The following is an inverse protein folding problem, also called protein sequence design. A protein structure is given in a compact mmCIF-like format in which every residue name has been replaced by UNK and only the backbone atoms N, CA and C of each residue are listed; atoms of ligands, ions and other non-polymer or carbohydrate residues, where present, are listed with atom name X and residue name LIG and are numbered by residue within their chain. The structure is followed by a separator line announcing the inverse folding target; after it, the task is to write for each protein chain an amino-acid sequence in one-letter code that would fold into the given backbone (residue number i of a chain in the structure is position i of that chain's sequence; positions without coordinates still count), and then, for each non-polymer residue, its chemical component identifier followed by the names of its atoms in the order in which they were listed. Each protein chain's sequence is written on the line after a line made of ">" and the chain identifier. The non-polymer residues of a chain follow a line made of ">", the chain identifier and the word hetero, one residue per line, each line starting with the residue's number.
data_IF_135674128916
#
_entry.id   IF_135674128916
#
_cell.length_a   1.000
_cell.length_b   1.000
_cell.length_c   1.000
_cell.angle_alpha   90.00
_cell.angle_beta   90.00
_cell.angle_gamma   90.00
#
_symmetry.space_group_name_H-M   'P 1'
#
loop_
_entity.id
_entity.type
_entity.pdbx_description
1 polymer ?
#
# COMPACT_ATOMS: atom_id res chain seq x y z
N UNK A 1 -12.30 -55.55 -50.79
CA UNK A 1 -11.85 -55.41 -49.47
C UNK A 1 -11.28 -53.89 -49.76
N UNK A 2 -12.66 -53.40 -49.04
CA UNK A 2 -12.20 -51.73 -48.68
C UNK A 2 -11.04 -51.72 -47.46
N UNK A 3 -10.53 -50.89 -48.00
CA UNK A 3 -9.04 -50.36 -46.73
C UNK A 3 -9.52 -50.03 -45.05
N UNK A 4 -8.47 -49.66 -44.28
CA UNK A 4 -8.47 -49.45 -42.89
C UNK A 4 -8.27 -48.12 -42.99
N UNK A 5 -9.59 -47.11 -42.82
CA UNK A 5 -8.99 -46.02 -41.79
C UNK A 5 -9.97 -45.27 -42.18
N UNK A 6 -10.10 -45.05 -40.65
CA UNK A 6 -11.44 -44.51 -39.98
C UNK A 6 -11.57 -44.49 -38.25
N UNK A 7 -10.10 -44.50 -37.51
CA UNK A 7 -10.47 -44.55 -36.02
C UNK A 7 -10.41 -42.62 -35.58
N UNK A 8 -11.69 -42.22 -35.85
CA UNK A 8 -11.97 -41.10 -35.10
C UNK A 8 -11.11 -40.76 -33.84
N UNK A 9 -10.39 -39.70 -34.09
CA UNK A 9 -9.94 -38.95 -33.20
C UNK A 9 -10.53 -38.27 -32.64
N UNK A 10 -11.14 -38.80 -31.70
CA UNK A 10 -11.65 -37.30 -30.39
C UNK A 10 -10.38 -36.71 -29.90
N UNK A 11 -10.71 -35.46 -30.45
CA UNK A 11 -10.00 -34.58 -29.72
C UNK A 11 -10.04 -34.63 -28.46
N UNK A 12 -9.74 -34.80 -27.45
CA UNK A 12 -9.76 -34.68 -25.87
C UNK A 12 -9.53 -33.16 -25.82
N UNK A 13 -10.89 -32.58 -26.16
CA UNK A 13 -10.94 -30.95 -25.81
C UNK A 13 -10.83 -30.73 -24.29
N UNK A 14 -9.52 -30.64 -23.65
CA UNK A 14 -8.72 -29.92 -22.52
C UNK A 14 -9.40 -28.82 -22.48
N UNK A 15 -10.57 -28.47 -21.52
CA UNK A 15 -11.16 -27.39 -21.00
C UNK A 15 -9.76 -26.19 -20.71
N UNK A 16 -9.94 -24.98 -21.57
CA UNK A 16 -9.13 -23.82 -21.06
C UNK A 16 -9.54 -23.65 -19.60
N UNK A 17 -8.15 -23.67 -18.91
CA UNK A 17 -8.87 -23.63 -17.30
C UNK A 17 -9.44 -21.81 -17.33
N UNK A 18 -10.57 -21.98 -16.41
CA UNK A 18 -11.97 -21.52 -16.35
C UNK A 18 -11.45 -20.30 -15.84
N UNK A 19 -11.54 -18.87 -17.08
CA UNK A 19 -10.80 -18.08 -16.81
C UNK A 19 -11.30 -16.43 -16.07
N UNK A 20 -12.26 -17.01 -14.62
CA UNK A 20 -12.30 -16.51 -13.58
C UNK A 20 -11.03 -16.41 -13.14
N UNK A 21 -10.90 -15.26 -13.36
CA UNK A 21 -9.36 -14.99 -12.70
C UNK A 21 -9.46 -14.81 -10.93
N UNK A 22 -8.38 -15.68 -10.45
CA UNK A 22 -8.78 -16.23 -9.23
C UNK A 22 -8.03 -14.66 -8.41
N UNK A 23 -8.65 -14.13 -7.92
CA UNK A 23 -8.16 -12.86 -7.77
C UNK A 23 -7.38 -13.28 -6.17
N UNK A 24 -5.97 -12.68 -6.33
CA UNK A 24 -5.11 -13.05 -5.45
C UNK A 24 -5.50 -12.44 -3.88
N UNK A 25 -4.83 -13.66 -2.42
CA UNK A 25 -5.54 -13.30 -1.63
C UNK A 25 -5.39 -11.62 -0.95
N UNK A 26 -4.40 -11.32 -1.00
CA UNK A 26 -3.63 -9.50 -0.45
C UNK A 26 -5.22 -8.79 -1.33
N UNK A 27 -5.44 -9.25 -2.54
CA UNK A 27 -6.58 -8.43 -2.94
C UNK A 27 -8.06 -8.37 -2.24
N UNK A 28 -8.06 -9.64 -2.36
CA UNK A 28 -9.81 -10.24 -1.53
C UNK A 28 -9.47 -9.52 0.25
N UNK A 29 -8.70 -9.39 0.82
CA UNK A 29 -8.12 -8.39 1.99
C UNK A 29 -8.10 -7.45 2.12
N UNK A 30 -7.72 -6.68 1.21
CA UNK A 30 -7.88 -5.04 1.05
C UNK A 30 -9.22 -4.45 0.68
N UNK A 31 -10.12 -5.57 -0.42
CA UNK A 31 -11.28 -5.29 -0.34
C UNK A 31 -12.43 -5.59 0.57
N UNK A 32 -12.02 -6.70 1.44
CA UNK A 32 -12.79 -6.94 2.64
C UNK A 32 -12.53 -6.15 3.74
N UNK A 33 -11.46 -5.30 3.25
CA UNK A 33 -11.31 -4.19 5.09
C UNK A 33 -12.54 -3.49 5.48
N UNK A 34 -12.27 -3.79 6.91
CA UNK A 34 -13.43 -3.12 7.52
C UNK A 34 -13.24 -1.76 7.60
N UNK A 35 -14.41 -0.91 6.97
CA UNK A 35 -14.59 0.20 7.33
C UNK A 35 -15.38 1.20 7.77
N UNK A 36 -16.43 0.47 8.49
CA UNK A 36 -17.02 0.91 9.91
C UNK A 36 -16.58 0.54 10.86
N UNK A 37 -16.41 1.62 12.25
CA UNK A 37 -15.65 1.56 13.10
C UNK A 37 -16.66 1.01 14.23
N UNK A 38 -18.29 0.30 14.32
CA UNK A 38 -19.04 -0.20 14.84
C UNK A 38 -18.75 -1.72 14.51
N UNK A 39 -18.49 -2.12 13.48
CA UNK A 39 -18.37 -3.41 12.92
C UNK A 39 -16.96 -3.83 13.33
N UNK A 40 -15.78 -2.86 13.39
CA UNK A 40 -14.83 -3.10 14.10
C UNK A 40 -14.51 -3.48 16.08
N UNK A 41 -15.77 -2.71 16.38
CA UNK A 41 -15.56 -3.16 18.13
C UNK A 41 -16.52 -3.96 18.41
N UNK A 42 -17.53 -4.23 17.37
CA UNK A 42 -18.33 -5.48 17.87
C UNK A 42 -17.58 -6.68 17.44
N UNK A 43 -16.47 -6.99 16.29
CA UNK A 43 -15.67 -8.05 16.37
C UNK A 43 -14.57 -8.01 17.37
N UNK A 44 -14.39 -7.06 18.17
CA UNK A 44 -13.15 -6.85 19.51
C UNK A 44 -13.87 -7.30 20.78
N UNK A 45 -15.63 -7.19 20.71
CA UNK A 45 -16.41 -7.31 21.62
C UNK A 45 -16.46 -5.99 22.92
N UNK A 46 -16.53 -4.42 22.39
CA UNK A 46 -16.40 -3.71 22.66
C UNK A 46 -17.77 -2.86 22.49
N UNK A 47 -17.80 -2.03 23.02
CA UNK A 47 -18.84 -1.13 23.22
C UNK A 47 -18.64 0.25 22.45
N UNK A 48 -19.41 0.99 21.43
CA UNK A 48 -19.03 2.02 20.59
C UNK A 48 -19.36 3.02 21.90
N UNK A 49 -20.16 3.03 23.14
CA UNK A 49 -20.03 4.04 24.08
C UNK A 49 -18.98 4.37 24.83
N UNK A 50 -17.70 3.48 24.90
CA UNK A 50 -16.64 3.57 25.56
C UNK A 50 -15.73 4.58 24.68
N UNK A 51 -16.04 4.60 23.27
CA UNK A 51 -15.20 5.71 22.20
C UNK A 51 -16.16 7.41 22.18
N UNK A 52 -16.22 8.11 22.65
CA UNK A 52 -16.69 9.30 22.59
C UNK A 52 -15.76 10.10 21.11
N UNK A 53 -17.15 10.55 20.42
CA UNK A 53 -16.33 11.47 18.97
C UNK A 53 -16.27 10.17 18.13
N UNK A 54 -16.34 8.75 18.14
CA UNK A 54 -15.69 7.84 17.22
C UNK A 54 -16.19 8.59 15.84
N UNK A 55 -17.73 8.73 15.70
CA UNK A 55 -18.44 9.03 14.46
C UNK A 55 -17.65 10.04 13.89
N UNK A 56 -17.50 11.29 14.73
CA UNK A 56 -16.77 12.61 14.20
C UNK A 56 -15.46 12.08 13.81
N UNK A 57 -14.79 11.38 14.49
CA UNK A 57 -13.53 11.30 13.88
C UNK A 57 -13.09 10.82 12.47
N UNK A 58 -14.73 9.91 12.14
CA UNK A 58 -14.24 8.21 11.46
C UNK A 58 -14.51 9.47 10.25
N UNK A 59 -15.73 10.12 10.19
CA UNK A 59 -16.13 11.54 9.09
C UNK A 59 -14.45 12.64 8.68
N UNK A 60 -13.73 12.79 9.85
CA UNK A 60 -12.54 13.59 9.31
C UNK A 60 -11.51 12.42 8.86
N UNK A 61 -11.56 11.20 9.08
CA UNK A 61 -10.35 10.02 8.73
C UNK A 61 -10.98 8.68 8.97
N UNK A 62 -11.57 8.36 8.04
CA UNK A 62 -12.23 7.05 7.84
C UNK A 62 -11.44 5.90 8.24
N UNK A 63 -12.19 5.07 9.36
CA UNK A 63 -11.75 3.49 9.15
C UNK A 63 -11.10 2.49 7.69
N UNK A 64 -9.91 1.96 8.23
CA UNK A 64 -9.42 1.28 7.43
C UNK A 64 -9.15 -0.01 7.93
N UNK A 65 -9.10 -0.88 7.64
CA UNK A 65 -8.63 -2.18 8.87
C UNK A 65 -8.42 -3.82 7.98
N UNK A 66 -7.87 -4.31 7.91
CA UNK A 66 -7.55 -5.08 6.83
C UNK A 66 -7.69 -6.64 7.84
N UNK A 67 -8.11 -7.54 7.76
CA UNK A 67 -8.83 -8.54 8.36
C UNK A 67 -7.24 -9.52 8.78
N UNK A 68 -6.67 -9.25 8.50
CA UNK A 68 -5.27 -9.77 9.16
C UNK A 68 -4.45 -9.07 10.13
N UNK A 69 -5.02 -7.51 10.17
CA UNK A 69 -4.44 -6.74 10.89
C UNK A 69 -5.26 -6.98 12.27
N UNK A 70 -6.41 -7.35 11.99
CA UNK A 70 -7.75 -7.46 13.05
C UNK A 70 -7.61 -8.51 13.69
N UNK A 71 -6.92 -9.74 13.27
CA UNK A 71 -6.70 -11.15 13.87
C UNK A 71 -5.58 -10.87 15.19
N UNK A 72 -4.91 -9.74 15.20
CA UNK A 72 -3.72 -9.69 15.85
C UNK A 72 -4.14 -9.34 17.29
N UNK A 73 -5.46 -8.05 17.27
CA UNK A 73 -5.64 -7.38 18.24
C UNK A 73 -6.61 -8.28 19.31
N UNK A 74 -6.14 -8.08 20.81
CA UNK A 74 -6.78 -8.58 21.66
C UNK A 74 -8.43 -8.20 21.66
N UNK A 75 -9.33 -8.91 21.90
CA UNK A 75 -11.10 -9.34 21.99
C UNK A 75 -10.88 -8.41 23.65
N UNK A 76 -11.89 -7.95 23.86
CA UNK A 76 -12.14 -7.12 24.92
C UNK A 76 -11.24 -6.16 25.71
N UNK A 77 -10.30 -5.81 24.72
CA UNK A 77 -9.16 -4.83 24.96
C UNK A 77 -9.33 -3.50 25.00
N UNK A 78 -9.81 -2.30 25.09
CA UNK A 78 -9.92 -1.39 24.42
C UNK A 78 -8.84 -0.59 24.42
N UNK A 79 -7.23 -0.80 25.57
CA UNK A 79 -6.13 -0.48 25.62
C UNK A 79 -5.65 -1.24 24.31
N UNK A 80 -5.86 -2.01 23.61
CA UNK A 80 -5.07 -2.75 22.58
C UNK A 80 -4.36 -1.97 22.06
N UNK A 81 -2.86 -1.84 21.72
CA UNK A 81 -2.16 -1.33 20.97
C UNK A 81 -1.49 -1.10 19.54
N UNK A 82 -3.05 -2.21 18.62
CA UNK A 82 -2.79 -2.37 17.23
C UNK A 82 -4.05 -1.39 17.11
N UNK A 83 -5.68 -2.05 17.92
CA UNK A 83 -6.65 -0.69 17.92
C UNK A 83 -6.39 0.72 18.14
N UNK A 84 -5.30 1.00 18.60
CA UNK A 84 -4.68 2.75 19.21
C UNK A 84 -4.67 3.25 17.93
N UNK A 85 -4.11 2.32 17.10
CA UNK A 85 -3.52 2.92 15.89
C UNK A 85 -4.58 3.20 14.58
N UNK A 86 -5.77 2.25 14.84
CA UNK A 86 -7.10 2.23 13.95
C UNK A 86 -8.10 2.97 13.96
N UNK A 87 -8.69 2.85 15.38
CA UNK A 87 -9.66 3.15 16.06
C UNK A 87 -9.75 4.79 15.51
N UNK A 88 -10.95 5.43 15.11
CA UNK A 88 -10.89 7.07 15.27
C UNK A 88 -11.29 7.21 16.83
N UNK A 89 -10.45 8.18 17.08
CA UNK A 89 -10.95 8.72 18.36
C UNK A 89 -11.75 10.13 18.62
N UNK A 90 -12.22 10.21 19.32
CA UNK A 90 -13.13 12.17 19.66
C UNK A 90 -12.14 12.96 19.38
N UNK A 91 -10.82 12.49 20.55
CA UNK A 91 -9.39 13.58 20.71
C UNK A 91 -9.10 13.90 19.21
N UNK A 92 -8.90 13.24 18.38
CA UNK A 92 -8.19 13.57 17.00
C UNK A 92 -9.27 14.67 16.38
N UNK A 93 -10.74 15.21 17.10
CA UNK A 93 -11.76 16.39 16.28
C UNK A 93 -11.11 17.78 16.95
N UNK A 94 -10.08 17.38 17.78
CA UNK A 94 -9.73 18.35 18.50
C UNK A 94 -8.45 19.00 18.10
N UNK A 95 -8.87 20.55 18.10
CA UNK A 95 -7.64 21.54 17.46
C UNK A 95 -6.68 21.96 18.23
N UNK A 96 -5.71 21.82 17.96
CA UNK A 96 -4.15 22.14 18.80
C UNK A 96 -3.79 23.63 17.83
N UNK A 97 -3.30 24.29 19.06
CA UNK A 97 -2.23 25.42 18.58
C UNK A 97 -0.59 25.00 17.25
N UNK A 98 -0.45 25.59 16.61
CA UNK A 98 0.29 25.24 16.04
C UNK A 98 0.62 24.02 15.15
N UNK A 99 -1.01 23.21 14.76
CA UNK A 99 -1.04 21.83 14.40
C UNK A 99 -1.21 22.41 12.70
N UNK A 100 -0.36 21.89 11.77
CA UNK A 100 -0.97 22.11 10.44
C UNK A 100 -1.10 20.73 9.55
N UNK A 101 -2.14 21.07 8.02
CA UNK A 101 -2.40 19.65 7.40
C UNK A 101 -1.28 19.18 6.73
N UNK A 102 0.02 19.73 6.85
CA UNK A 102 1.36 19.77 5.96
C UNK A 102 2.34 20.13 6.97
N UNK A 103 2.58 18.86 7.49
CA UNK A 103 3.70 19.41 8.69
C UNK A 103 5.23 18.99 8.41
N UNK A 104 4.96 18.35 7.10
CA UNK A 104 6.55 18.22 6.36
C UNK A 104 6.76 19.95 5.75
N UNK A 105 5.83 20.32 5.47
CA UNK A 105 6.05 21.30 3.95
C UNK A 105 6.16 20.57 2.53
N UNK A 106 5.92 19.51 2.44
CA UNK A 106 6.14 18.90 1.35
C UNK A 106 5.26 19.58 -0.05
N UNK A 107 4.40 20.56 -0.03
CA UNK A 107 3.96 20.94 -0.90
C UNK A 107 5.31 22.14 -1.78
N UNK A 108 5.78 22.52 -0.66
CA UNK A 108 7.00 23.44 -1.18
C UNK A 108 8.36 22.52 -1.91
N UNK A 109 8.18 21.24 -1.34
CA UNK A 109 9.14 20.05 -1.85
C UNK A 109 8.97 19.25 -3.44
N UNK A 110 7.87 19.84 -3.53
CA UNK A 110 7.63 19.17 -4.68
C UNK A 110 8.27 19.91 -6.26
N UNK A 111 8.69 18.81 -7.14
CA UNK A 111 9.53 19.88 -7.73
C UNK A 111 8.62 19.23 -9.51
N UNK A 112 7.90 18.47 -9.35
CA UNK A 112 6.46 18.10 -10.11
C UNK A 112 5.68 17.32 -9.55
N UNK A 113 3.92 17.28 -9.65
CA UNK A 113 3.31 16.62 -8.90
C UNK A 113 3.62 15.24 -8.52
N UNK A 114 3.44 14.49 -7.51
CA UNK A 114 3.98 13.35 -6.96
C UNK A 114 5.29 13.29 -6.68
N UNK A 115 6.77 14.09 -7.19
CA UNK A 115 7.75 14.10 -6.71
C UNK A 115 8.40 15.17 -5.74
N UNK A 116 8.69 14.66 -5.13
CA UNK A 116 9.29 15.43 -3.58
C UNK A 116 10.69 15.25 -3.47
N UNK A 117 11.85 16.54 -3.90
CA UNK A 117 12.93 15.94 -3.26
C UNK A 117 13.50 17.23 -2.27
N UNK A 118 13.38 16.86 -1.19
CA UNK A 118 13.75 17.23 0.34
C UNK A 118 15.47 17.05 0.58
N UNK A 119 15.81 16.38 0.17
CA UNK A 119 17.41 15.73 0.37
C UNK A 119 18.08 15.65 -0.74
N UNK A 120 20.09 15.60 -0.89
CA UNK A 120 20.48 15.67 -1.70
C UNK A 120 20.54 14.60 -2.29
N UNK A 121 20.71 14.20 -3.49
CA UNK A 121 21.11 12.50 -4.16
C UNK A 121 19.79 11.43 -4.19
N UNK A 122 18.61 12.16 -3.93
CA UNK A 122 17.61 11.59 -3.79
C UNK A 122 16.11 12.12 -3.81
N UNK A 123 14.83 11.40 -3.94
CA UNK A 123 13.85 11.97 -4.39
C UNK A 123 12.59 10.84 -4.02
N UNK A 124 11.63 11.43 -3.76
CA UNK A 124 10.40 10.59 -2.73
C UNK A 124 9.19 10.90 -4.46
N UNK A 125 8.87 9.65 -4.40
CA UNK A 125 7.98 9.47 -5.46
C UNK A 125 6.48 8.79 -4.89
N UNK A 126 5.63 9.62 -4.19
CA UNK A 126 4.06 9.72 -3.83
C UNK A 126 3.34 8.65 -5.38
N UNK A 127 3.94 7.24 -4.77
CA UNK A 127 3.37 6.62 -6.27
C UNK A 127 1.78 6.54 -6.48
N UNK A 128 0.99 6.48 -5.35
CA UNK A 128 -0.30 6.20 -4.53
C UNK A 128 -1.09 6.62 -3.67
N UNK A 129 -1.98 7.09 -4.02
CA UNK A 129 -2.91 7.82 -2.43
C UNK A 129 -3.50 6.71 -1.60
N UNK A 130 -4.14 5.51 -2.49
CA UNK A 130 -4.29 4.02 -1.64
C UNK A 130 -3.47 3.85 -0.35
N UNK A 131 -4.39 3.05 0.86
CA UNK A 131 -3.61 2.70 1.70
C UNK A 131 -4.06 1.27 2.01
N UNK A 132 -3.88 0.43 2.91
CA UNK A 132 -4.09 -0.62 3.69
C UNK A 132 -4.71 -0.60 4.55
N UNK A 133 -4.03 -0.16 5.24
CA UNK A 133 -4.43 0.67 6.75
C UNK A 133 -4.25 2.27 6.84
N UNK A 134 -5.27 2.43 7.66
CA UNK A 134 -5.67 4.03 7.66
C UNK A 134 -5.38 4.23 9.12
N UNK A 135 -4.04 4.44 9.41
CA UNK A 135 -2.99 4.77 10.52
C UNK A 135 -4.02 6.59 11.09
N UNK A 136 -4.34 6.15 12.76
CA UNK A 136 -4.68 7.64 12.94
C UNK A 136 -3.49 8.85 13.24
N UNK A 137 -2.48 8.15 13.15
CA UNK A 137 -1.17 9.08 13.13
C UNK A 137 -0.35 9.40 12.25
N UNK A 138 -1.18 8.87 10.93
CA UNK A 138 -0.35 9.45 9.41
C UNK A 138 -0.38 10.76 9.26
N UNK A 139 0.72 11.45 9.02
CA UNK A 139 0.80 12.63 9.01
C UNK A 139 0.56 12.98 7.29
N UNK A 140 0.21 11.99 6.13
CA UNK A 140 -0.07 12.55 4.96
C UNK A 140 -1.70 12.39 4.74
N UNK A 141 -2.24 12.45 6.25
CA UNK A 141 -3.80 11.72 6.48
C UNK A 141 -4.63 13.08 5.30
N UNK A 142 -4.11 13.90 5.43
CA UNK A 142 -4.48 15.34 4.32
C UNK A 142 -3.69 15.91 2.79
N UNK A 143 -3.26 14.70 2.94
CA UNK A 143 -1.87 15.56 1.36
C UNK A 143 -2.71 14.88 0.24
N UNK A 144 -2.81 16.39 -0.44
CA UNK A 144 -3.71 15.70 -2.13
C UNK A 144 -3.40 15.06 -2.82
N UNK A 145 -3.86 13.75 -3.03
CA UNK A 145 -3.64 12.42 -3.24
C UNK A 145 -3.36 12.69 -4.90
N UNK A 146 -4.75 13.11 -5.15
CA UNK A 146 -5.23 13.28 -6.72
C UNK A 146 -5.84 11.57 -7.14
N UNK A 147 -5.87 11.34 -8.13
CA UNK A 147 -5.80 10.08 -8.80
C UNK A 147 -4.81 8.75 -8.25
N UNK A 148 -3.68 9.31 -7.94
CA UNK A 148 -2.02 9.05 -8.02
C UNK A 148 -1.56 9.63 -9.04
N UNK A 149 -0.09 8.87 -9.62
CA UNK A 149 0.60 8.84 -10.37
C UNK A 149 0.15 7.80 -11.56
N UNK A 150 -0.74 8.31 -12.37
CA UNK A 150 -0.97 7.97 -13.69
C UNK A 150 0.36 8.29 -14.99
N UNK A 151 -0.38 7.54 -15.78
CA UNK A 151 0.74 7.66 -16.97
C UNK A 151 1.42 8.92 -17.19
N UNK A 152 0.63 9.73 -17.66
CA UNK A 152 1.18 11.16 -17.71
C UNK A 152 2.14 11.45 -16.79
N UNK A 153 1.85 11.55 -15.71
CA UNK A 153 2.11 12.25 -14.73
C UNK A 153 3.58 11.02 -14.18
N UNK A 154 3.79 10.00 -14.42
CA UNK A 154 4.56 8.76 -14.74
C UNK A 154 5.71 9.61 -15.45
N UNK A 155 5.20 9.60 -16.59
CA UNK A 155 6.23 10.40 -17.52
C UNK A 155 7.11 11.71 -17.17
N UNK A 156 6.44 12.56 -16.84
CA UNK A 156 6.66 13.73 -16.06
C UNK A 156 8.33 13.43 -15.39
N UNK A 157 7.73 12.70 -14.51
CA UNK A 157 8.42 12.01 -13.37
C UNK A 157 10.06 11.78 -13.17
N UNK A 158 9.35 10.71 -14.62
CA UNK A 158 11.07 10.08 -15.24
C UNK A 158 11.54 11.14 -16.25
N UNK A 159 10.94 11.94 -16.76
CA UNK A 159 11.75 13.27 -17.45
C UNK A 159 12.50 14.38 -16.59
N UNK A 160 11.64 14.03 -15.55
CA UNK A 160 13.00 15.08 -14.32
C UNK A 160 14.11 14.14 -13.34
N UNK A 161 13.95 13.12 -13.35
CA UNK A 161 14.64 12.08 -12.93
C UNK A 161 15.74 11.51 -13.74
N UNK A 162 15.39 11.81 -15.14
CA UNK A 162 16.90 11.69 -15.77
C UNK A 162 17.17 12.62 -15.78
N UNK A 163 16.83 14.13 -16.02
CA UNK A 163 17.54 15.31 -16.31
C UNK A 163 18.62 15.58 -14.95
N UNK A 164 18.28 15.05 -13.50
CA UNK A 164 18.80 15.55 -12.62
C UNK A 164 20.20 14.23 -12.37
N UNK A 165 20.77 14.37 -12.99
CA UNK A 165 22.08 13.32 -12.66
C UNK A 165 22.39 13.34 -11.27
N UNK A 166 22.35 14.30 -10.37
CA UNK A 166 22.76 14.27 -8.69
C UNK A 166 22.30 13.46 -7.66
N UNK A 167 20.98 12.32 -8.62
CA UNK A 167 20.20 11.89 -7.73
C UNK A 167 20.66 10.02 -7.94
N UNK A 168 20.75 9.39 -6.82
CA UNK A 168 21.23 8.49 -6.90
C UNK A 168 20.29 6.89 -6.00
N UNK A 169 19.34 7.84 -5.72
CA UNK A 169 18.09 7.18 -5.00
C UNK A 169 16.83 7.37 -5.42
N UNK A 170 15.78 7.01 -5.60
CA UNK A 170 14.66 6.86 -5.70
C UNK A 170 13.79 5.97 -4.44
N UNK A 171 12.57 6.98 -3.75
CA UNK A 171 11.87 6.17 -3.03
C UNK A 171 10.72 5.95 -3.40
N UNK A 172 10.20 5.11 -3.62
CA UNK A 172 8.67 4.87 -3.78
C UNK A 172 7.92 4.89 -2.39
N UNK A 173 7.02 5.29 -2.53
CA UNK A 173 5.91 6.04 -1.23
C UNK A 173 4.68 6.56 -1.65
N UNK A 174 3.72 7.52 -0.38
CA UNK A 174 2.10 6.93 -1.11
C UNK A 174 1.82 7.69 0.37
N UNK A 175 0.49 6.95 0.14
CA UNK A 175 -0.38 6.19 1.11
C UNK A 175 0.79 5.05 1.27
N UNK A 176 0.45 3.70 0.52
CA UNK A 176 1.24 2.67 0.56
C UNK A 176 1.82 1.99 -0.97
N UNK A 177 3.33 1.94 -1.42
CA UNK A 177 2.99 1.93 -3.00
C UNK A 177 2.85 0.31 -3.30
N UNK A 178 3.14 -0.81 -1.97
CA UNK A 178 2.85 -2.24 -2.10
C UNK A 178 1.01 -2.37 -2.51
N UNK A 179 0.17 -1.42 -2.36
CA UNK A 179 -0.98 -1.26 -2.63
C UNK A 179 -1.48 -1.66 -4.05
N UNK A 180 -0.10 -1.35 -5.15
CA UNK A 180 -0.30 -1.24 -6.58
C UNK A 180 0.06 -2.58 -7.07
N UNK A 181 -0.42 -2.84 -7.89
CA UNK A 181 -0.46 -3.84 -8.76
C UNK A 181 0.66 -4.40 -9.24
N UNK A 182 1.54 -5.80 -9.20
CA UNK A 182 2.84 -6.52 -9.55
C UNK A 182 3.44 -5.43 -11.09
N UNK A 183 2.34 -5.82 -11.65
CA UNK A 183 3.03 -4.86 -13.10
C UNK A 183 3.26 -3.84 -13.33
N UNK A 184 2.27 -2.99 -12.31
CA UNK A 184 2.70 -1.13 -11.89
C UNK A 184 3.93 -1.30 -11.33
N UNK A 185 4.22 -2.02 -9.76
CA UNK A 185 5.57 -1.75 -9.16
C UNK A 185 6.86 -2.13 -10.38
N UNK A 186 6.76 -3.22 -10.71
CA UNK A 186 7.78 -3.84 -12.07
C UNK A 186 8.01 -3.16 -12.99
N UNK A 187 6.79 -2.49 -13.65
CA UNK A 187 6.78 -1.53 -14.63
C UNK A 187 7.87 -0.20 -14.06
N UNK A 188 6.95 0.50 -12.91
CA UNK A 188 7.73 1.33 -12.31
C UNK A 188 9.10 1.24 -11.89
N UNK A 189 9.70 0.31 -11.47
CA UNK A 189 10.92 -0.17 -10.81
C UNK A 189 11.94 -0.26 -12.23
N UNK A 190 11.72 -1.13 -13.16
CA UNK A 190 12.25 -1.09 -14.44
C UNK A 190 12.71 0.10 -15.17
N UNK A 191 11.15 0.97 -15.08
CA UNK A 191 11.59 2.51 -15.51
C UNK A 191 12.56 3.39 -14.86
N UNK A 192 12.69 3.07 -13.54
CA UNK A 192 13.40 3.37 -12.78
C UNK A 192 15.05 2.97 -12.56
N UNK A 193 15.37 1.67 -13.26
CA UNK A 193 16.60 0.82 -13.32
C UNK A 193 17.13 1.48 -14.84
N UNK A 194 16.19 2.15 -15.73
CA UNK A 194 16.73 2.37 -17.04
C UNK A 194 17.79 3.72 -17.14
N UNK A 195 17.46 4.87 -15.88
CA UNK A 195 18.31 5.73 -15.72
C UNK A 195 19.72 5.32 -15.21
N UNK A 196 20.89 5.69 -16.06
CA UNK A 196 21.83 5.09 -15.36
C UNK A 196 22.60 5.93 -14.17
N UNK A 197 22.38 7.14 -13.97
CA UNK A 197 22.66 7.42 -12.57
C UNK A 197 22.10 6.75 -11.47
N UNK A 198 20.80 6.20 -11.09
CA UNK A 198 20.18 5.59 -10.17
C UNK A 198 20.69 4.37 -9.99
N UNK A 199 21.11 4.15 -8.78
CA UNK A 199 21.57 3.17 -7.97
C UNK A 199 20.81 2.14 -7.21
N UNK A 200 20.00 2.94 -6.38
CA UNK A 200 18.54 2.50 -5.45
C UNK A 200 17.35 2.58 -5.95
N UNK A 201 16.52 1.59 -5.52
CA UNK A 201 15.16 2.15 -4.93
C UNK A 201 14.54 1.48 -3.55
N UNK A 202 14.41 2.13 -3.11
CA UNK A 202 13.75 2.59 -1.87
C UNK A 202 12.35 1.96 -1.67
N UNK A 203 11.36 1.58 -1.06
CA UNK A 203 10.41 1.37 -0.95
C UNK A 203 9.47 1.12 0.68
N UNK A 204 9.07 2.43 0.68
CA UNK A 204 8.45 2.74 2.26
C UNK A 204 7.19 2.14 2.32
N UNK A 205 6.92 0.87 3.12
CA UNK A 205 5.54 -0.20 2.85
C UNK A 205 5.14 -0.22 4.64
N UNK A 206 4.18 -0.33 4.39
CA UNK A 206 3.72 -1.62 6.02
C UNK A 206 2.20 -2.35 5.57
N UNK A 207 2.38 -2.34 4.23
CA UNK A 207 1.83 -3.79 3.65
C UNK A 207 2.43 -5.12 4.32
N UNK A 208 3.47 -5.41 4.40
CA UNK A 208 3.70 -6.47 5.14
C UNK A 208 3.20 -6.96 6.31
N UNK A 209 2.96 -6.05 6.78
CA UNK A 209 2.78 -6.00 8.50
C UNK A 209 1.23 -6.01 7.85
N UNK A 210 0.54 -5.51 7.42
CA UNK A 210 -0.77 -5.35 7.64
C UNK A 210 -1.54 -6.62 6.67
N UNK A 211 -0.93 -7.07 5.78
CA UNK A 211 -1.31 -7.52 4.50
C UNK A 211 -0.76 -8.58 4.05
N UNK A 212 -0.08 -9.51 5.28
CA UNK A 212 1.20 -10.50 4.88
C UNK A 212 1.28 -11.27 3.92
N UNK A 213 0.22 -11.77 3.05
CA UNK A 213 -0.16 -12.45 1.50
C UNK A 213 -0.07 -11.17 0.68
N UNK A 214 0.40 -10.24 0.57
CA UNK A 214 1.02 -9.14 -0.07
C UNK A 214 2.26 -9.38 -0.76
N UNK A 215 3.07 -10.32 -0.10
CA UNK A 215 4.55 -11.02 -0.15
C UNK A 215 4.25 -12.27 -0.61
N UNK A 216 3.94 -11.96 -2.04
CA UNK A 216 3.59 -13.48 -2.62
C UNK A 216 4.86 -13.41 -3.83
N UNK A 217 4.99 -14.81 -4.57
CA UNK A 217 5.85 -14.96 -5.79
C UNK A 217 6.09 -14.04 -6.69
N UNK A 218 4.98 -13.91 -6.97
CA UNK A 218 4.59 -12.82 -8.55
C UNK A 218 5.88 -11.16 -7.91
N UNK A 219 5.59 -10.51 -6.42
CA UNK A 219 6.00 -9.86 -6.22
C UNK A 219 7.47 -9.76 -6.21
N UNK A 220 8.00 -11.05 -5.02
CA UNK A 220 9.68 -11.55 -4.88
C UNK A 220 9.74 -11.48 -6.47
N UNK A 221 9.45 -11.99 -7.34
CA UNK A 221 10.31 -12.08 -8.73
C UNK A 221 10.36 -11.43 -9.44
N UNK A 222 9.64 -9.96 -9.91
CA UNK A 222 10.22 -8.77 -10.61
C UNK A 222 11.38 -8.59 -9.36
N UNK A 223 11.39 -8.07 -7.97
CA UNK A 223 11.97 -7.52 -6.69
C UNK A 223 13.28 -8.28 -7.13
N UNK A 224 13.78 -9.78 -7.11
CA UNK A 224 14.86 -10.41 -7.13
C UNK A 224 15.26 -10.35 -8.59
N UNK A 225 15.02 -9.97 -9.36
CA UNK A 225 15.66 -9.36 -11.65
C UNK A 225 15.61 -8.14 -11.58
N UNK A 226 15.69 -7.38 -9.96
CA UNK A 226 15.93 -5.89 -9.86
C UNK A 226 16.96 -5.04 -10.19
N UNK A 227 18.16 -4.92 -11.01
CA UNK A 227 19.20 -4.41 -11.46
C UNK A 227 19.92 -3.31 -10.63
N UNK A 228 18.93 -2.68 -9.70
CA UNK A 228 19.08 -0.97 -8.31
C UNK A 228 18.90 -1.95 -6.89
N UNK A 229 20.06 -1.63 -6.65
CA UNK A 229 19.86 -2.11 -4.97
C UNK A 229 18.45 -1.64 -4.52
N UNK A 230 17.98 -2.77 -4.33
CA UNK A 230 16.45 -2.73 -3.37
C UNK A 230 16.30 -2.57 -2.02
N UNK A 231 15.93 -1.73 -1.52
CA UNK A 231 15.81 -1.38 0.05
C UNK A 231 14.28 -1.31 0.39
N UNK A 232 13.55 -2.21 1.18
CA UNK A 232 12.53 -2.35 1.59
C UNK A 232 12.53 -1.70 3.21
N UNK A 233 11.79 -0.54 3.20
CA UNK A 233 11.51 -0.19 5.27
C UNK A 233 10.29 -0.44 5.03
N UNK A 234 9.66 -1.26 5.89
CA UNK A 234 8.58 -1.80 6.74
C UNK A 234 8.40 -0.44 8.04
N UNK A 235 7.26 -0.25 8.20
CA UNK A 235 6.65 0.52 8.96
C UNK A 235 5.95 -0.31 10.40
N UNK A 236 6.70 -0.61 10.98
CA UNK A 236 6.03 -1.45 12.38
C UNK A 236 6.76 -0.28 13.54
N UNK A 237 5.66 -0.59 14.08
CA UNK A 237 5.48 0.33 16.02
C UNK A 237 4.96 -0.72 17.16
N UNK A 238 4.89 -1.91 17.04
CA UNK A 238 3.97 -2.52 18.01
C UNK A 238 5.12 -4.22 17.96
N UNK A 239 5.37 -4.92 18.91
CA UNK A 239 5.61 -5.94 19.02
C UNK A 239 4.32 -7.05 18.63
N UNK A 240 3.53 -6.90 18.84
CA UNK A 240 2.13 -7.61 18.69
C UNK A 240 1.89 -7.68 17.15
N UNK A 241 2.27 -6.52 16.26
CA UNK A 241 2.44 -6.69 14.81
C UNK A 241 2.64 -7.83 14.38
N UNK A 242 3.70 -8.54 15.03
CA UNK A 242 4.36 -9.74 14.71
C UNK A 242 3.96 -11.12 14.91
N UNK A 243 3.80 -11.90 13.87
CA UNK A 243 3.69 -13.21 14.06
C UNK A 243 4.16 -14.09 13.53
N UNK A 244 3.65 -15.37 13.25
CA UNK A 244 4.70 -16.38 11.81
C UNK A 244 3.94 -16.01 10.29
N UNK A 245 3.29 -15.00 10.07
CA UNK A 245 2.65 -14.12 8.72
C UNK A 245 3.73 -13.28 8.46
N UNK A 246 4.15 -12.70 8.89
CA UNK A 246 4.54 -11.05 9.06
C UNK A 246 6.24 -11.04 9.33
#
# INVERSE_FOLDING_TARGET
>A
MPSPDSLEKRALIIPAPDSREYMPQWRRELRGAIRDPRTLLRRLALEPGQFPGLQAAHRLWPLCVPEPFLTRMRSRDPADPLLRQVLPVGLECTERPGFTKDPLSERNTAVVPGLLQKYAGRALVVATGACAVHCRYCFRRHYPYGEGVGTAQWARILAHLRQDVSLREVILSGGDPLSLSDTRLEQMAQDLASIPHLRTLRIHTRLPVVVPSRVCETLLTWMERLPLRLVVVIHANHAQEFDSAV
#
